data_IF_372430335790
#
_entry.id   IF_372430335790
#
_cell.length_a   1.000
_cell.length_b   1.000
_cell.length_c   1.000
_cell.angle_alpha   90.00
_cell.angle_beta   90.00
_cell.angle_gamma   90.00
#
_symmetry.space_group_name_H-M   'P 1'
#
loop_
_entity.id
_entity.type
_entity.pdbx_description
1 polymer ?
#
# COMPACT_ATOMS: atom_id res chain seq x y z
N UNK A 1 3.78 -0.76 5.81
CA UNK A 1 2.81 -1.66 6.88
C UNK A 1 2.64 -2.79 6.24
N UNK A 2 2.55 -3.80 6.89
CA UNK A 2 2.39 -5.06 6.53
C UNK A 2 3.09 -6.17 6.43
N UNK A 3 4.13 -5.59 7.28
CA UNK A 3 5.10 -6.79 7.49
C UNK A 3 6.39 -6.24 8.61
N UNK A 4 6.91 -7.71 8.64
CA UNK A 4 8.14 -7.07 9.83
C UNK A 4 9.67 -7.48 9.03
N UNK A 5 10.56 -7.20 9.52
CA UNK A 5 12.56 -7.16 9.30
C UNK A 5 12.81 -8.76 9.35
N UNK A 6 12.16 -9.40 10.72
CA UNK A 6 12.37 -10.68 10.53
C UNK A 6 11.23 -11.02 11.04
N UNK A 7 10.60 -11.78 10.46
CA UNK A 7 9.23 -12.29 10.64
C UNK A 7 9.07 -13.80 11.29
N UNK A 8 9.96 -14.21 11.18
CA UNK A 8 10.16 -15.57 12.30
C UNK A 8 10.59 -15.51 13.48
N UNK A 9 11.71 -14.65 13.91
CA UNK A 9 11.56 -13.88 15.12
C UNK A 9 10.25 -13.29 15.95
N UNK A 10 10.25 -12.08 15.00
CA UNK A 10 8.87 -11.44 15.28
C UNK A 10 7.60 -12.24 15.69
N UNK A 11 7.24 -13.09 15.41
CA UNK A 11 6.30 -14.22 15.38
C UNK A 11 6.24 -15.45 15.75
N UNK A 12 7.70 -15.59 16.95
CA UNK A 12 8.32 -16.57 17.40
C UNK A 12 8.20 -17.94 16.40
N UNK A 13 8.44 -18.24 15.12
CA UNK A 13 8.65 -18.79 14.07
C UNK A 13 7.01 -19.09 13.71
N UNK A 14 5.81 -18.94 14.12
CA UNK A 14 4.16 -18.65 13.45
C UNK A 14 4.29 -18.75 11.87
N UNK A 15 5.03 -17.37 11.58
CA UNK A 15 5.04 -16.93 10.40
C UNK A 15 5.91 -17.00 9.77
N UNK A 16 6.57 -17.54 8.67
CA UNK A 16 7.21 -17.26 7.73
C UNK A 16 7.62 -16.52 6.50
N UNK A 17 6.52 -15.29 6.24
CA UNK A 17 5.65 -15.01 5.11
C UNK A 17 5.25 -13.48 5.70
N UNK A 18 5.47 -12.65 5.28
CA UNK A 18 4.99 -11.00 5.27
C UNK A 18 3.49 -11.48 4.71
N UNK A 19 2.56 -10.17 4.97
CA UNK A 19 1.77 -10.15 4.29
C UNK A 19 1.78 -10.01 2.29
N UNK A 20 0.90 -10.45 2.04
CA UNK A 20 1.13 -9.94 0.49
C UNK A 20 -0.34 -10.13 -0.08
N UNK A 21 -0.96 -8.55 -0.86
CA UNK A 21 -1.99 -8.22 -0.78
C UNK A 21 -2.25 -6.80 -0.46
N UNK A 22 -3.41 -6.43 -0.93
CA UNK A 22 -3.47 -4.45 -0.81
C UNK A 22 -4.00 -4.04 0.85
N UNK A 23 -3.59 -3.12 1.28
CA UNK A 23 -3.79 -3.06 2.69
C UNK A 23 -4.33 -1.42 1.91
N UNK A 24 -5.88 -0.74 2.68
CA UNK A 24 -6.34 0.66 2.20
C UNK A 24 -7.31 0.58 3.64
N UNK A 25 -7.20 2.24 3.97
CA UNK A 25 -7.84 3.07 4.43
C UNK A 25 -7.89 2.47 6.13
N UNK A 26 -6.90 2.10 6.42
CA UNK A 26 -6.16 1.74 8.00
C UNK A 26 -6.40 3.08 9.42
N UNK A 27 -6.95 3.00 10.20
CA UNK A 27 -7.68 3.73 11.11
C UNK A 27 -6.98 2.88 11.94
N UNK A 28 -6.35 4.25 13.24
CA UNK A 28 -6.01 4.17 14.19
C UNK A 28 -6.55 5.12 15.37
N UNK A 29 -6.71 4.51 16.16
CA UNK A 29 -7.69 5.63 17.49
C UNK A 29 -8.40 6.37 16.66
N UNK A 30 -9.12 6.27 15.83
CA UNK A 30 -10.07 6.86 15.00
C UNK A 30 -9.46 7.91 13.61
N UNK A 31 -8.02 8.09 13.69
CA UNK A 31 -7.63 8.54 12.38
C UNK A 31 -7.18 8.09 11.29
N UNK A 32 -7.80 8.29 10.34
CA UNK A 32 -7.18 7.78 9.24
C UNK A 32 -5.75 7.77 8.73
N UNK A 33 -5.35 6.92 9.02
CA UNK A 33 -3.49 6.75 8.65
C UNK A 33 -3.04 7.34 7.42
N UNK A 34 -2.17 8.24 7.07
CA UNK A 34 -1.19 8.17 5.53
C UNK A 34 -0.22 7.36 5.25
N UNK A 35 -0.61 6.32 4.65
CA UNK A 35 0.49 5.26 4.98
C UNK A 35 1.37 5.38 3.44
N UNK A 36 1.46 6.46 2.76
CA UNK A 36 2.65 7.19 2.11
C UNK A 36 2.98 8.27 2.38
N UNK A 37 2.37 9.21 3.31
CA UNK A 37 2.97 10.55 3.67
C UNK A 37 3.61 10.82 5.09
N UNK A 38 3.20 8.98 5.91
CA UNK A 38 3.97 9.37 7.28
C UNK A 38 4.96 8.14 7.04
N UNK A 39 4.86 7.43 6.15
CA UNK A 39 5.85 6.12 6.33
C UNK A 39 7.31 5.89 6.84
N UNK A 40 7.94 5.43 7.38
CA UNK A 40 9.63 5.69 7.85
C UNK A 40 10.54 4.74 6.92
N UNK A 41 9.62 3.57 6.34
CA UNK A 41 10.38 2.55 5.80
C UNK A 41 9.23 2.59 4.71
N UNK A 42 9.16 1.54 3.15
CA UNK A 42 8.47 0.78 2.60
C UNK A 42 9.22 0.11 1.65
N UNK A 43 9.48 -1.36 1.75
CA UNK A 43 9.96 -2.13 0.46
C UNK A 43 8.55 -2.20 -0.55
N UNK A 44 8.51 -2.58 -1.96
CA UNK A 44 7.63 -3.41 -2.90
C UNK A 44 5.94 -2.76 -2.25
N UNK A 45 6.08 -1.76 -1.81
CA UNK A 45 4.54 -0.85 -1.83
C UNK A 45 4.14 -0.33 -3.25
N UNK A 46 3.85 -0.94 -3.73
CA UNK A 46 2.63 -0.65 -5.01
C UNK A 46 1.35 0.27 -4.39
N UNK A 47 0.79 1.38 -5.29
CA UNK A 47 -0.64 1.68 -5.09
C UNK A 47 -1.72 0.30 -5.79
N UNK A 48 -2.85 0.33 -4.55
CA UNK A 48 -3.68 -1.15 -5.01
C UNK A 48 -4.06 -1.16 -6.45
N UNK A 49 -4.20 -2.23 -7.30
CA UNK A 49 -4.64 -1.72 -8.31
C UNK A 49 -6.30 -1.09 -8.91
N UNK A 50 -7.23 -1.46 -7.73
CA UNK A 50 -8.35 -0.59 -7.87
C UNK A 50 -7.93 0.79 -8.41
N UNK A 51 -7.33 1.35 -7.38
CA UNK A 51 -7.25 2.39 -7.58
C UNK A 51 -6.39 3.10 -8.95
N UNK A 52 -5.42 2.23 -9.47
CA UNK A 52 -4.77 2.47 -10.76
C UNK A 52 -5.33 2.28 -11.73
N UNK A 53 -6.23 2.04 -11.91
CA UNK A 53 -7.26 1.04 -13.05
C UNK A 53 -8.02 2.72 -13.70
N UNK A 54 -7.09 2.98 -14.68
CA UNK A 54 -7.71 3.93 -15.66
C UNK A 54 -9.24 3.41 -16.63
N UNK A 55 -10.59 4.09 -16.35
CA UNK A 55 -11.43 3.92 -17.21
C UNK A 55 -10.87 3.25 -18.63
N UNK A 56 -11.22 2.23 -18.84
CA UNK A 56 -10.83 1.73 -20.34
C UNK A 56 -10.67 2.65 -21.50
N UNK A 57 -11.48 3.78 -21.35
CA UNK A 57 -11.94 4.39 -22.24
C UNK A 57 -10.84 5.56 -22.70
N UNK A 58 -10.05 5.98 -21.83
CA UNK A 58 -9.05 7.19 -21.33
C UNK A 58 -7.81 7.39 -22.40
N UNK A 59 -7.40 5.74 -22.80
CA UNK A 59 -6.32 5.88 -23.76
C UNK A 59 -6.20 6.65 -24.64
N UNK A 60 -6.61 7.63 -25.34
CA UNK A 60 -6.53 8.30 -26.70
C UNK A 60 -6.15 9.36 -26.02
N UNK A 61 -6.48 10.15 -24.99
CA UNK A 61 -5.29 11.76 -25.15
C UNK A 61 -4.72 11.54 -23.32
N UNK A 62 -3.28 11.44 -24.63
CA UNK A 62 -2.10 12.26 -24.09
C UNK A 62 -2.67 13.49 -22.97
N UNK A 63 -1.82 13.60 -21.52
CA UNK A 63 -1.59 14.58 -20.73
C UNK A 63 -3.18 14.43 -19.39
N UNK A 64 -2.72 13.66 -18.62
CA UNK A 64 -3.41 12.91 -17.34
C UNK A 64 -1.98 12.84 -16.66
N UNK A 65 -1.18 13.53 -15.60
CA UNK A 65 -0.84 13.29 -14.77
C UNK A 65 -1.64 12.74 -13.57
N UNK A 66 -1.41 11.72 -13.14
CA UNK A 66 -2.55 11.37 -11.53
C UNK A 66 -1.78 12.71 -10.51
N UNK A 67 -2.55 12.98 -10.34
CA UNK A 67 -2.39 14.04 -9.09
C UNK A 67 -2.18 13.39 -8.07
N UNK A 68 -1.28 13.15 -7.55
CA UNK A 68 -0.60 12.81 -5.77
C UNK A 68 -0.72 14.00 -4.67
N UNK A 69 -2.25 14.23 -4.42
CA UNK A 69 -2.00 15.59 -3.90
C UNK A 69 -1.35 15.63 -2.50
#
# INVERSE_FOLDING_TARGET
>A
MGGVPDIYRATGGLHSKNFIGCIADVSLNGELLDLMGTAIDGKNVKPCDEWIAPRRWLKSRSTFQPVVK
#
